data_IF_861179319669
#
_entry.id   IF_861179319669
#
_cell.length_a   1.000
_cell.length_b   1.000
_cell.length_c   1.000
_cell.angle_alpha   90.00
_cell.angle_beta   90.00
_cell.angle_gamma   90.00
#
_symmetry.space_group_name_H-M   'P 1'
#
loop_
_entity.id
_entity.type
_entity.pdbx_description
1 polymer ?
#
# COMPACT_ATOMS: atom_id res chain seq x y z
N UNK A 1 -13.96 31.63 -10.73
CA UNK A 1 -12.99 30.59 -9.04
C UNK A 1 -12.32 29.56 -9.68
N UNK A 2 -10.89 29.41 -9.39
CA UNK A 2 -9.93 27.93 -9.43
C UNK A 2 -10.46 27.43 -8.57
N UNK A 3 -10.09 26.19 -8.92
CA UNK A 3 -10.02 25.29 -7.88
C UNK A 3 -8.93 25.74 -6.90
N UNK A 4 -8.22 26.13 -6.56
CA UNK A 4 -7.18 26.50 -5.48
C UNK A 4 -8.09 27.69 -4.62
N UNK A 5 -8.54 28.84 -5.31
CA UNK A 5 -9.29 29.60 -4.58
C UNK A 5 -10.60 29.40 -3.89
N UNK A 6 -11.05 28.41 -4.02
CA UNK A 6 -12.44 27.48 -3.63
C UNK A 6 -11.51 26.62 -2.44
N UNK A 7 -9.97 26.17 -2.58
CA UNK A 7 -9.41 25.21 -1.42
C UNK A 7 -9.17 26.11 -0.19
N UNK A 8 -8.86 27.50 -0.59
CA UNK A 8 -8.33 28.32 0.24
C UNK A 8 -9.34 28.72 1.59
N UNK A 9 -10.47 29.16 0.51
CA UNK A 9 -12.05 29.92 1.19
C UNK A 9 -12.57 28.90 2.00
N UNK A 10 -12.72 27.26 1.51
CA UNK A 10 -13.24 26.20 2.72
C UNK A 10 -11.94 26.11 3.82
N UNK A 11 -10.79 26.37 3.72
CA UNK A 11 -9.42 25.95 4.69
C UNK A 11 -10.00 27.14 5.86
N UNK A 12 -10.23 28.22 5.27
CA UNK A 12 -10.08 29.53 5.85
C UNK A 12 -11.53 29.34 7.02
N UNK A 13 -12.47 28.77 6.89
CA UNK A 13 -13.18 28.38 7.63
C UNK A 13 -13.62 27.34 8.83
N UNK A 14 -12.61 26.61 8.65
CA UNK A 14 -12.48 25.49 9.37
C UNK A 14 -12.05 25.74 10.92
N UNK A 15 -12.10 24.84 11.70
CA UNK A 15 -11.37 24.69 12.80
C UNK A 15 -9.64 23.65 12.92
N UNK A 16 -9.50 24.12 14.02
CA UNK A 16 -7.54 24.05 13.54
C UNK A 16 -7.44 22.89 13.95
N UNK A 17 -8.22 21.96 14.69
CA UNK A 17 -7.76 20.24 14.77
C UNK A 17 -8.17 19.74 13.50
N UNK A 18 -9.45 19.96 12.42
CA UNK A 18 -9.20 19.85 11.14
C UNK A 18 -8.16 20.18 10.39
N UNK A 19 -7.61 21.40 9.94
CA UNK A 19 -6.17 21.76 9.61
C UNK A 19 -5.13 20.83 9.71
N UNK A 20 -4.74 20.28 11.13
CA UNK A 20 -3.92 19.56 11.29
C UNK A 20 -4.04 18.58 10.79
N UNK A 21 -5.03 17.45 10.69
CA UNK A 21 -5.76 16.53 9.81
C UNK A 21 -5.68 16.41 8.26
N UNK A 22 -5.84 17.76 7.85
CA UNK A 22 -5.34 18.11 6.27
C UNK A 22 -4.17 18.30 6.37
N UNK A 23 -3.56 19.77 7.08
CA UNK A 23 -1.94 19.07 6.60
C UNK A 23 -1.39 17.75 6.92
N UNK A 24 -1.67 16.85 7.65
CA UNK A 24 -0.65 15.59 8.08
C UNK A 24 -1.47 14.59 6.38
N UNK A 25 -2.52 14.75 5.67
CA UNK A 25 -2.79 14.10 4.26
C UNK A 25 -2.18 14.64 3.64
N UNK A 26 -1.48 15.98 3.58
CA UNK A 26 -0.92 16.35 2.67
C UNK A 26 0.31 16.00 2.61
N UNK A 27 0.66 15.94 3.53
CA UNK A 27 2.18 15.40 4.08
C UNK A 27 2.22 14.05 3.59
N UNK A 28 1.20 12.93 3.72
CA UNK A 28 1.35 11.61 3.28
C UNK A 28 1.17 11.71 2.15
N UNK A 29 0.37 12.45 1.41
CA UNK A 29 0.27 11.89 0.14
C UNK A 29 1.52 12.60 -0.59
N UNK A 30 2.44 14.02 -0.23
CA UNK A 30 4.08 13.93 -1.19
C UNK A 30 4.40 12.96 -0.80
N UNK A 31 4.73 12.33 0.57
CA UNK A 31 5.50 11.03 0.82
C UNK A 31 5.02 10.05 0.19
N UNK A 32 4.06 9.31 -0.40
CA UNK A 32 3.73 8.34 -1.10
C UNK A 32 4.38 9.01 -2.50
N UNK A 33 3.79 10.34 -2.91
CA UNK A 33 4.32 10.68 -4.68
C UNK A 33 5.53 10.42 -4.85
N UNK A 34 6.71 10.45 -3.89
CA UNK A 34 8.05 10.12 -3.81
C UNK A 34 8.20 8.94 -3.91
N UNK A 35 7.58 8.05 -3.30
CA UNK A 35 7.29 6.54 -3.88
C UNK A 35 6.89 6.14 -5.00
N UNK A 36 5.86 6.32 -5.73
CA UNK A 36 5.59 6.09 -6.61
C UNK A 36 6.42 6.81 -8.32
N UNK A 37 7.57 7.96 -7.44
CA UNK A 37 8.57 8.00 -8.81
C UNK A 37 9.31 7.62 -9.02
N UNK A 38 9.58 6.20 -7.68
CA UNK A 38 11.09 5.43 -8.37
C UNK A 38 10.40 3.93 -8.63
N UNK A 39 9.14 3.98 -9.05
CA UNK A 39 8.99 3.33 -10.06
C UNK A 39 9.70 3.30 -11.21
N UNK A 40 11.02 3.54 -11.71
CA UNK A 40 11.72 2.49 -12.41
C UNK A 40 11.65 1.11 -12.81
N UNK A 41 10.27 0.89 -13.13
CA UNK A 41 9.76 -0.37 -13.66
C UNK A 41 10.44 -0.49 -14.37
N UNK A 42 11.50 -1.70 -14.29
CA UNK A 42 12.28 -2.63 -14.66
C UNK A 42 11.21 -3.31 -15.36
N UNK A 43 11.48 -3.16 -16.77
CA UNK A 43 10.14 -4.25 -17.35
C UNK A 43 10.15 -5.76 -16.81
N UNK A 44 8.70 -5.89 -16.73
CA UNK A 44 8.92 -7.15 -16.21
C UNK A 44 9.21 -8.09 -16.97
N UNK A 45 10.11 -9.26 -17.08
CA UNK A 45 11.23 -9.93 -17.01
C UNK A 45 10.54 -11.48 -16.77
N UNK A 46 9.66 -11.93 -18.02
CA UNK A 46 9.58 -13.30 -17.89
C UNK A 46 10.27 -14.39 -16.97
N UNK A 47 10.42 -15.25 -16.10
CA UNK A 47 11.50 -16.00 -15.73
C UNK A 47 12.71 -15.50 -15.23
N UNK A 48 12.43 -14.10 -14.46
CA UNK A 48 14.15 -13.70 -13.83
C UNK A 48 14.49 -14.88 -13.12
N UNK A 49 13.91 -15.12 -12.02
CA UNK A 49 14.45 -15.90 -11.15
C UNK A 49 13.99 -17.08 -11.13
N UNK A 50 14.16 -17.94 -12.23
CA UNK A 50 13.71 -19.27 -13.14
C UNK A 50 14.64 -20.17 -12.41
N UNK A 51 14.34 -21.41 -11.22
CA UNK A 51 15.38 -22.03 -10.66
C UNK A 51 16.13 -21.44 -9.40
N UNK A 52 16.09 -20.12 -9.11
CA UNK A 52 16.30 -19.55 -7.89
C UNK A 52 15.91 -19.35 -6.96
N UNK A 53 14.35 -19.90 -6.85
CA UNK A 53 13.10 -20.00 -5.97
C UNK A 53 13.13 -21.90 -5.53
N UNK A 54 13.12 -21.89 -4.13
CA UNK A 54 13.43 -23.34 -3.70
C UNK A 54 11.85 -23.53 -3.58
N UNK A 55 11.01 -24.44 -3.28
CA UNK A 55 9.84 -24.78 -3.32
C UNK A 55 9.52 -26.00 -2.17
N UNK A 56 8.90 -26.61 -1.57
CA UNK A 56 9.07 -28.00 -0.95
C UNK A 56 7.79 -28.68 -1.50
N UNK A 57 8.64 -30.18 -1.92
CA UNK A 57 7.70 -30.81 -2.85
C UNK A 57 6.12 -30.97 -2.48
N UNK A 58 5.92 -30.80 -1.29
CA UNK A 58 4.33 -30.67 -0.56
C UNK A 58 3.17 -29.58 -0.32
N UNK A 59 4.27 -28.51 -1.67
CA UNK A 59 3.57 -27.09 -1.45
C UNK A 59 1.98 -27.14 -2.14
N UNK A 60 2.03 -27.96 -2.87
CA UNK A 60 0.86 -28.26 -3.77
C UNK A 60 -0.16 -28.96 -3.18
N UNK A 61 0.52 -30.12 -1.83
CA UNK A 61 -0.63 -30.74 -1.16
C UNK A 61 -1.54 -30.06 -0.42
N UNK A 62 -2.96 -30.87 -0.18
CA UNK A 62 -3.78 -30.33 0.94
C UNK A 62 -3.03 -30.12 2.40
N UNK A 63 -3.40 -29.30 3.05
CA UNK A 63 -2.93 -29.03 4.84
C UNK A 63 -3.88 -30.14 5.56
N UNK A 64 -3.29 -30.37 6.24
CA UNK A 64 -3.81 -31.20 7.66
C UNK A 64 -4.94 -30.82 7.73
N UNK A 65 -5.64 -31.53 8.03
CA UNK A 65 -7.36 -31.17 8.65
C UNK A 65 -6.32 -30.60 10.28
N UNK A 66 -5.89 -30.75 11.21
CA UNK A 66 -5.70 -30.65 12.66
C UNK A 66 -5.08 -28.87 11.86
N UNK A 67 -4.34 -28.41 10.84
CA UNK A 67 -4.25 -26.84 10.67
C UNK A 67 -5.23 -25.98 10.87
N UNK A 68 -6.46 -26.44 9.65
CA UNK A 68 -7.68 -25.94 10.12
C UNK A 68 -8.55 -25.94 11.22
N UNK A 69 -8.59 -27.25 12.00
CA UNK A 69 -9.53 -27.48 13.12
C UNK A 69 -9.03 -27.74 14.84
N UNK A 70 -7.43 -27.36 14.50
CA UNK A 70 -6.42 -27.60 15.98
C UNK A 70 -6.42 -28.88 16.07
N UNK A 71 -5.72 -29.39 17.21
CA UNK A 71 -5.45 -30.59 17.55
C UNK A 71 -6.57 -31.07 18.55
N UNK A 72 -7.67 -31.85 18.37
CA UNK A 72 -8.60 -32.14 19.46
C UNK A 72 -7.88 -32.85 20.67
N UNK A 73 -7.76 -31.70 21.51
CA UNK A 73 -7.49 -32.02 23.18
C UNK A 73 -8.56 -32.35 24.29
#
# INVERSE_FOLDING_TARGET
>A
MTTFETIVRELASVPEPLLLRVLSFIRLVKGSATLAADSSRAPRIPGLHKGQVWMSEDFNDSLPDSFWLGDDE
#
